data_IF_338537516348
#
_entry.id   IF_338537516348
#
_cell.length_a   1.000
_cell.length_b   1.000
_cell.length_c   1.000
_cell.angle_alpha   90.00
_cell.angle_beta   90.00
_cell.angle_gamma   90.00
#
_symmetry.space_group_name_H-M   'P 1'
#
loop_
_entity.id
_entity.type
_entity.pdbx_description
1 polymer ?
#
# COMPACT_ATOMS: atom_id res chain seq x y z
N UNK A 1 14.51 -3.61 16.76
CA UNK A 1 13.87 -3.74 15.20
C UNK A 1 12.27 -3.60 15.78
N UNK A 2 11.88 -3.16 15.12
CA UNK A 2 10.33 -2.89 15.28
C UNK A 2 9.58 -3.42 14.28
N UNK A 3 8.86 -4.08 14.40
CA UNK A 3 7.87 -5.00 13.19
C UNK A 3 6.69 -3.80 13.05
N UNK A 4 6.30 -3.33 11.80
CA UNK A 4 5.37 -2.98 11.14
C UNK A 4 4.07 -3.66 11.86
N UNK A 5 2.80 -2.81 12.70
CA UNK A 5 1.63 -3.84 12.31
C UNK A 5 0.98 -3.38 11.13
N UNK A 6 -0.25 -4.58 11.00
CA UNK A 6 -1.09 -4.73 9.64
C UNK A 6 -1.37 -3.59 9.31
N UNK A 7 -1.92 -2.62 10.32
CA UNK A 7 -2.39 -1.39 10.06
C UNK A 7 -1.25 -0.17 9.07
N UNK A 8 0.10 -0.07 9.77
CA UNK A 8 0.82 0.23 9.30
C UNK A 8 1.46 -0.25 7.83
N UNK A 9 1.69 -1.31 7.55
CA UNK A 9 1.43 -1.89 6.55
C UNK A 9 0.85 -1.50 5.67
N UNK A 10 -0.46 -1.23 5.59
CA UNK A 10 -1.97 -1.06 4.79
C UNK A 10 -1.34 0.58 4.31
N UNK A 11 -1.53 1.54 5.57
CA UNK A 11 -1.15 2.33 4.98
C UNK A 11 0.31 3.23 4.10
N UNK A 12 1.26 2.30 4.40
CA UNK A 12 2.15 2.10 3.71
C UNK A 12 1.64 1.76 2.31
N UNK A 13 1.09 0.57 2.07
CA UNK A 13 0.91 0.18 0.46
C UNK A 13 -0.07 1.23 -0.08
N UNK A 14 -1.25 1.69 0.73
CA UNK A 14 -2.27 2.92 0.30
C UNK A 14 -1.04 4.00 -0.43
N UNK A 15 0.11 4.74 0.15
CA UNK A 15 0.42 5.56 0.04
C UNK A 15 2.12 5.51 -1.25
N UNK A 16 1.91 3.94 -1.21
CA UNK A 16 3.01 2.93 -2.31
C UNK A 16 2.23 3.77 -3.75
N UNK A 17 0.94 3.19 -3.88
CA UNK A 17 -0.06 3.00 -4.73
C UNK A 17 0.20 4.65 -5.25
N UNK A 18 0.52 5.71 -4.67
CA UNK A 18 0.34 6.71 -5.44
C UNK A 18 1.49 7.47 -6.36
N UNK A 19 2.53 6.31 -5.45
CA UNK A 19 3.98 6.34 -6.31
C UNK A 19 3.80 5.27 -7.56
N UNK A 20 2.95 4.18 -7.57
CA UNK A 20 3.18 3.01 -8.13
C UNK A 20 1.76 2.50 -8.43
N UNK A 21 1.41 3.07 -9.49
CA UNK A 21 -0.20 2.06 -10.00
C UNK A 21 -0.12 0.86 -10.47
N UNK A 22 0.85 0.55 -11.04
CA UNK A 22 0.62 -1.04 -11.54
C UNK A 22 1.04 -1.60 -10.62
N UNK A 23 0.35 -2.62 -10.30
CA UNK A 23 0.19 -3.58 -9.06
C UNK A 23 1.82 -4.67 -9.67
N UNK A 24 2.69 -4.49 -10.37
CA UNK A 24 3.94 -5.43 -10.41
C UNK A 24 4.64 -4.41 -9.91
N UNK A 25 5.02 -3.30 -10.18
CA UNK A 25 5.72 -2.08 -10.16
C UNK A 25 5.55 -1.93 -8.52
N UNK A 26 4.43 -1.72 -8.02
CA UNK A 26 4.08 -1.75 -6.03
C UNK A 26 4.77 -2.95 -5.69
N UNK A 27 4.31 -4.49 -6.08
CA UNK A 27 4.88 -5.49 -5.10
C UNK A 27 6.37 -5.58 -5.76
N UNK A 28 7.01 -5.09 -6.10
CA UNK A 28 8.30 -5.39 -6.40
C UNK A 28 9.14 -4.34 -5.84
N UNK A 29 9.02 -3.23 -5.74
CA UNK A 29 9.20 -2.03 -4.49
C UNK A 29 8.97 -2.30 -3.23
N UNK A 30 7.58 -3.01 -3.00
CA UNK A 30 7.20 -3.02 -1.56
C UNK A 30 7.96 -4.24 -0.81
N UNK A 31 8.27 -5.45 -1.95
CA UNK A 31 9.01 -6.40 -1.48
C UNK A 31 10.49 -6.15 -0.50
N UNK A 32 11.36 -5.20 -1.16
CA UNK A 32 12.11 -4.97 -0.16
C UNK A 32 11.89 -3.98 1.17
N UNK A 33 11.14 -4.13 1.70
CA UNK A 33 10.34 -3.42 2.72
C UNK A 33 9.41 -4.76 3.40
N UNK A 34 8.88 -5.21 3.13
CA UNK A 34 7.40 -6.08 3.29
C UNK A 34 7.62 -7.48 2.56
N UNK A 35 7.11 -8.38 3.06
CA UNK A 35 7.21 -10.11 2.71
C UNK A 35 5.81 -9.43 1.71
N UNK A 36 6.22 -10.72 0.54
CA UNK A 36 5.29 -10.47 -0.52
C UNK A 36 3.70 -10.82 0.15
N UNK A 37 3.75 -12.19 0.98
CA UNK A 37 2.20 -12.31 1.53
C UNK A 37 1.51 -11.09 2.47
N UNK A 38 2.70 -10.63 3.04
CA UNK A 38 1.54 -8.95 3.66
C UNK A 38 1.45 -8.03 2.66
N UNK A 39 2.39 -8.08 1.38
CA UNK A 39 1.48 -7.25 0.59
C UNK A 39 -0.34 -7.60 0.02
N UNK A 40 0.40 -8.63 -0.02
CA UNK A 40 -0.72 -9.60 -1.13
C UNK A 40 -2.30 -9.35 0.21
N UNK A 41 -1.55 -9.34 1.11
CA UNK A 41 -2.74 -9.55 2.38
C UNK A 41 -3.53 -7.93 2.57
N UNK A 42 -2.56 -7.25 2.78
CA UNK A 42 -3.36 -5.84 3.04
C UNK A 42 -3.60 -5.46 1.92
N UNK A 43 -3.34 -5.48 0.25
CA UNK A 43 -3.69 -4.67 -0.90
C UNK A 43 -5.06 -5.64 -0.86
N UNK A 44 -5.35 -6.70 -0.53
CA UNK A 44 -6.93 -7.84 -0.32
C UNK A 44 -7.65 -7.07 0.43
N UNK A 45 -7.43 -6.52 1.75
CA UNK A 45 -8.01 -6.12 2.68
C UNK A 45 -8.27 -4.54 2.16
N UNK A 46 -7.78 -4.12 1.60
CA UNK A 46 -8.17 -3.12 1.14
C UNK A 46 -8.76 -2.64 0.14
N UNK A 47 -8.61 -3.76 -0.85
CA UNK A 47 -9.98 -3.42 -1.99
C UNK A 47 -10.94 -4.50 -1.60
N UNK A 48 -11.28 -5.09 -0.13
CA UNK A 48 -12.03 -5.68 0.46
C UNK A 48 -12.98 -4.65 1.17
N UNK A 49 -12.26 -3.66 2.09
CA UNK A 49 -12.93 -2.74 2.33
C UNK A 49 -13.54 -1.22 1.41
N UNK A 50 -13.05 -1.32 0.14
CA UNK A 50 -12.97 -0.15 -0.85
C UNK A 50 -12.29 1.21 -0.70
N UNK A 51 -10.94 0.75 0.02
CA UNK A 51 -10.11 1.77 -0.02
C UNK A 51 -9.04 1.77 -1.25
N UNK A 52 -8.80 0.95 -1.88
CA UNK A 52 -8.50 0.71 -2.96
C UNK A 52 -9.28 0.02 -4.09
N UNK A 53 -9.36 0.52 -5.29
CA UNK A 53 -9.83 -0.03 -6.37
C UNK A 53 -9.06 -0.94 -7.78
N UNK A 54 -9.49 -1.67 -8.59
CA UNK A 54 -8.79 -2.12 -9.22
C UNK A 54 -9.53 -1.83 -10.45
N UNK A 55 -8.69 -1.13 -11.15
CA UNK A 55 -9.28 -0.33 -12.11
C UNK A 55 -8.53 -0.76 -13.87
N UNK A 56 -7.96 -2.33 -13.81
CA UNK A 56 -7.81 -2.22 -14.84
C UNK A 56 -7.12 -3.54 -14.31
N UNK A 57 -6.53 -4.57 -15.30
CA UNK A 57 -5.64 -6.01 -14.95
C UNK A 57 -5.08 -5.88 -14.17
N UNK A 58 -3.94 -4.73 -14.38
CA UNK A 58 -2.67 -4.59 -13.59
C UNK A 58 -2.52 -3.34 -12.77
N UNK A 59 -4.00 -2.24 -13.18
CA UNK A 59 -3.42 -1.10 -12.37
C UNK A 59 -4.78 -0.64 -11.71
N UNK A 60 -4.28 -0.32 -10.04
CA UNK A 60 -4.96 -0.02 -9.10
C UNK A 60 -4.56 1.49 -8.42
N UNK A 61 -5.80 2.04 -7.77
CA UNK A 61 -5.69 3.27 -7.13
C UNK A 61 -6.42 3.08 -6.22
N UNK A 62 -5.83 4.19 -5.21
CA UNK A 62 -6.24 4.62 -4.21
C UNK A 62 -8.16 4.94 -4.21
N UNK A 63 -8.92 4.54 -3.35
CA UNK A 63 -10.70 5.61 -3.72
C UNK A 63 -10.73 6.60 -2.88
N UNK A 64 -9.83 7.98 -2.78
CA UNK A 64 -10.21 8.76 -2.72
C UNK A 64 -11.28 9.86 -2.38
N UNK A 65 -12.37 9.25 -3.42
CA UNK A 65 -13.83 9.22 -3.21
C UNK A 65 -14.75 8.81 -2.36
N UNK A 66 -13.86 7.85 -1.61
CA UNK A 66 -15.03 7.21 -0.64
C UNK A 66 -14.22 6.96 0.67
N UNK A 67 -13.31 7.45 0.56
CA UNK A 67 -12.16 7.30 1.76
C UNK A 67 -10.64 8.12 1.67
N UNK A 68 -10.75 8.86 2.59
CA UNK A 68 -9.54 9.66 2.81
C UNK A 68 -7.91 8.76 2.90
N UNK A 69 -7.28 9.03 2.54
CA UNK A 69 -5.91 8.67 2.69
C UNK A 69 -5.24 9.27 4.42
N UNK A 70 -5.25 7.67 4.92
CA UNK A 70 -5.00 8.19 6.67
C UNK A 70 -3.41 8.79 6.77
N UNK A 71 -3.48 9.76 7.68
CA UNK A 71 -2.09 10.14 8.00
C UNK A 71 -1.13 9.73 8.13
N UNK A 72 0.15 10.03 7.44
CA UNK A 72 1.56 9.18 7.71
C UNK A 72 2.39 9.27 8.47
N UNK A 73 2.33 8.44 9.39
CA UNK A 73 3.08 8.41 10.17
C UNK A 73 4.42 8.80 9.97
N UNK A 74 5.57 9.08 10.75
CA UNK A 74 7.47 9.91 10.68
C UNK A 74 8.05 8.29 10.18
N UNK A 75 8.04 7.36 10.79
CA UNK A 75 8.58 6.34 10.72
C UNK A 75 8.14 5.97 9.00
N UNK A 76 6.89 5.52 8.88
CA UNK A 76 6.36 5.16 7.61
C UNK A 76 7.08 6.32 6.46
N UNK A 77 7.08 7.58 6.48
CA UNK A 77 7.03 8.25 5.86
C UNK A 77 8.77 8.03 5.18
N UNK A 78 9.66 7.56 6.42
CA UNK A 78 11.12 7.14 5.88
C UNK A 78 11.26 5.77 5.24
N UNK A 79 10.48 5.41 5.68
CA UNK A 79 10.26 3.76 4.58
C UNK A 79 9.74 4.33 2.75
N UNK A 80 8.78 4.69 2.96
CA UNK A 80 8.27 5.21 1.77
C UNK A 80 9.45 5.95 1.00
N UNK A 81 10.40 6.76 1.00
CA UNK A 81 11.03 7.80 0.75
C UNK A 81 12.51 6.82 0.06
N UNK A 82 12.07 5.57 0.82
CA UNK A 82 13.10 4.57 0.02
C UNK A 82 12.87 3.51 -0.53
N UNK A 83 11.54 3.89 -0.64
CA UNK A 83 10.97 2.86 -2.07
C UNK A 83 11.39 3.38 -3.09
#
# INVERSE_FOLDING_TARGET
>A
MTELSMNDKMILIQYAIEKYEKEEDLFQKLSNTLPEKDIQRGLDTLIGTQRVRRIGPEIIQNNTSHTELPELPENLKQILENI
#
